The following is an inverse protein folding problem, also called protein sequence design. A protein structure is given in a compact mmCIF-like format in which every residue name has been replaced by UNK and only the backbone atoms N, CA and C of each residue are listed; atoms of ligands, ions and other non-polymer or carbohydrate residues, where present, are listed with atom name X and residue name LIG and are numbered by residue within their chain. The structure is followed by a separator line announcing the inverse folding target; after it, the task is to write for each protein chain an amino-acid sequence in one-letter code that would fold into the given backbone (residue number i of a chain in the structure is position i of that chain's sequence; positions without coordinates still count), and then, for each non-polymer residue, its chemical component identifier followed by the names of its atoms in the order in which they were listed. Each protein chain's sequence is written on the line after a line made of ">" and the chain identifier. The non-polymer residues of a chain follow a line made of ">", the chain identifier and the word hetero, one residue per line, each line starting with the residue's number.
data_IF_637694739756
#
_entry.id   IF_637694739756
#
_cell.length_a   1.000
_cell.length_b   1.000
_cell.length_c   1.000
_cell.angle_alpha   90.00
_cell.angle_beta   90.00
_cell.angle_gamma   90.00
#
_symmetry.space_group_name_H-M   'P 1'
#
loop_
_entity.id
_entity.type
_entity.pdbx_description
1 polymer ?
#
# COMPACT_ATOMS: atom_id res chain seq x y z
N UNK A 1 0.32 10.19 -5.00
CA UNK A 1 -0.92 9.07 -5.41
C UNK A 1 -0.33 7.42 -6.48
N UNK A 2 1.14 7.24 -6.04
CA UNK A 2 1.38 5.80 -6.34
C UNK A 2 0.54 5.06 -5.38
N UNK A 3 0.74 5.37 -4.02
CA UNK A 3 -0.32 4.38 -3.16
C UNK A 3 -1.55 4.27 -3.50
N UNK A 4 -2.26 4.54 -4.22
CA UNK A 4 -3.41 4.46 -5.06
C UNK A 4 -2.78 3.67 -6.07
N UNK A 5 -1.88 2.97 -7.01
CA UNK A 5 -1.33 2.54 -7.81
C UNK A 5 -1.42 1.17 -6.76
N UNK A 6 -0.24 1.07 -5.63
CA UNK A 6 -0.74 -0.21 -4.25
C UNK A 6 -1.72 -0.44 -4.47
N UNK A 7 -2.96 0.52 -3.58
CA UNK A 7 -4.29 0.24 -3.25
C UNK A 7 -5.05 -0.72 -4.45
N UNK A 8 -4.96 -0.02 -5.66
CA UNK A 8 -5.86 -0.51 -6.89
C UNK A 8 -5.37 -1.92 -7.43
N UNK A 9 -3.93 -2.45 -7.27
CA UNK A 9 -3.27 -2.89 -7.72
C UNK A 9 -3.93 -3.98 -6.19
N UNK A 10 -3.95 -3.89 -4.81
CA UNK A 10 -4.02 -4.21 -3.91
C UNK A 10 -5.22 -5.04 -4.14
N UNK A 11 -6.47 -4.30 -4.49
CA UNK A 11 -7.97 -4.47 -4.72
C UNK A 11 -8.11 -5.55 -5.58
N UNK A 12 -6.76 -5.75 -6.58
CA UNK A 12 -6.98 -6.35 -8.13
C UNK A 12 -6.03 -7.44 -7.76
N UNK A 13 -5.17 -7.73 -6.70
CA UNK A 13 -4.68 -8.96 -6.31
C UNK A 13 -5.55 -9.95 -5.17
N UNK A 14 -6.70 -10.21 -5.67
CA UNK A 14 -6.44 -12.00 -5.77
C UNK A 14 -6.16 -13.21 -6.79
N UNK A 15 -5.47 -13.44 -7.20
CA UNK A 15 -4.77 -14.32 -7.94
C UNK A 15 -4.66 -15.81 -7.94
N UNK A 16 -5.68 -16.56 -7.50
CA UNK A 16 -5.22 -18.09 -7.44
C UNK A 16 -4.15 -18.32 -8.85
N UNK A 17 -3.18 -19.10 -8.05
CA UNK A 17 -2.29 -19.93 -9.10
C UNK A 17 -3.07 -21.36 -9.60
N UNK A 18 -3.95 -21.41 -10.67
CA UNK A 18 -4.19 -22.52 -11.75
C UNK A 18 -3.15 -22.92 -12.38
N UNK A 19 -1.91 -23.93 -12.25
CA UNK A 19 -1.50 -24.52 -13.72
C UNK A 19 -2.01 -24.63 -14.61
N UNK A 20 -1.68 -24.08 -16.01
CA UNK A 20 -1.99 -24.59 -17.40
C UNK A 20 -1.84 -25.79 -17.64
N UNK A 21 -2.56 -26.73 -18.01
CA UNK A 21 -2.64 -27.87 -18.97
C UNK A 21 -3.56 -27.14 -20.02
N UNK A 22 -2.73 -27.66 -21.19
CA UNK A 22 -3.67 -27.26 -22.64
C UNK A 22 -4.48 -28.63 -22.66
N UNK A 23 -5.58 -28.54 -23.08
CA UNK A 23 -6.47 -29.71 -23.52
C UNK A 23 -6.99 -28.82 -25.12
N UNK A 24 -7.38 -29.97 -26.06
CA UNK A 24 -7.83 -29.59 -27.58
C UNK A 24 -8.94 -30.20 -27.47
N UNK A 25 -10.09 -29.76 -28.11
CA UNK A 25 -11.81 -30.05 -27.44
C UNK A 25 -11.79 -31.40 -28.77
N UNK A 26 -12.62 -32.44 -28.68
CA UNK A 26 -13.04 -33.49 -28.59
C UNK A 26 -14.76 -33.44 -28.85
N UNK A 27 -15.71 -33.48 -29.29
CA UNK A 27 -16.81 -33.67 -29.38
C UNK A 27 -17.69 -34.97 -28.04
N UNK A 28 -18.73 -34.14 -27.58
CA UNK A 28 -20.16 -34.55 -27.30
C UNK A 28 -20.04 -35.83 -26.19
N UNK A 29 -19.81 -34.98 -25.14
CA UNK A 29 -20.27 -36.29 -23.57
C UNK A 29 -20.92 -34.74 -22.35
N UNK A 30 -22.18 -34.67 -22.21
CA UNK A 30 -22.21 -34.08 -21.13
C UNK A 30 -21.04 -34.08 -20.09
N UNK A 31 -20.50 -33.04 -19.97
CA UNK A 31 -19.45 -32.43 -19.48
C UNK A 31 -19.89 -32.60 -17.96
N UNK A 32 -19.11 -33.17 -17.44
CA UNK A 32 -19.63 -33.56 -15.93
C UNK A 32 -19.55 -31.96 -15.03
N UNK A 33 -20.20 -31.94 -14.21
CA UNK A 33 -20.41 -30.35 -13.71
C UNK A 33 -18.82 -30.01 -12.78
N UNK A 34 -17.83 -30.64 -12.76
CA UNK A 34 -16.24 -30.58 -12.33
C UNK A 34 -15.92 -30.10 -13.58
N UNK A 35 -15.83 -30.49 -15.03
CA UNK A 35 -15.05 -29.96 -16.20
C UNK A 35 -16.11 -28.65 -16.45
N UNK A 36 -17.52 -28.12 -16.35
CA UNK A 36 -18.04 -27.02 -16.44
C UNK A 36 -17.14 -25.92 -15.52
N UNK A 37 -17.24 -26.43 -14.35
CA UNK A 37 -16.25 -25.46 -13.91
C UNK A 37 -14.92 -25.28 -13.95
N UNK A 38 -14.31 -26.23 -14.04
CA UNK A 38 -12.80 -25.85 -14.80
C UNK A 38 -12.56 -25.10 -16.03
N UNK A 39 -13.42 -25.32 -16.96
CA UNK A 39 -13.88 -24.58 -18.18
C UNK A 39 -14.33 -23.10 -18.05
N UNK A 40 -14.89 -23.13 -17.46
CA UNK A 40 -15.19 -21.63 -16.50
C UNK A 40 -14.23 -20.79 -15.98
N UNK A 41 -13.36 -21.69 -14.74
CA UNK A 41 -12.30 -21.20 -13.95
C UNK A 41 -10.95 -20.44 -15.27
N UNK A 42 -11.19 -21.48 -15.87
CA UNK A 42 -9.89 -20.98 -16.84
C UNK A 42 -10.27 -20.39 -18.22
N UNK A 43 -11.25 -19.80 -18.20
CA UNK A 43 -12.06 -18.84 -18.94
C UNK A 43 -12.22 -17.64 -18.28
N UNK A 44 -12.33 -17.27 -17.25
CA UNK A 44 -12.59 -16.07 -16.63
C UNK A 44 -11.21 -15.86 -15.92
N UNK A 45 -10.42 -16.59 -16.00
CA UNK A 45 -9.06 -16.18 -15.43
C UNK A 45 -8.33 -15.72 -16.41
N UNK A 46 -8.73 -16.27 -17.68
CA UNK A 46 -8.10 -15.03 -18.60
C UNK A 46 -8.53 -13.85 -18.97
N UNK A 47 -9.90 -13.88 -18.82
CA UNK A 47 -10.30 -13.05 -18.88
C UNK A 47 -9.70 -11.57 -18.24
N UNK A 48 -9.91 -12.10 -16.44
CA UNK A 48 -9.23 -11.21 -15.94
C UNK A 48 -7.81 -10.60 -15.67
N UNK A 49 -7.00 -11.58 -15.87
CA UNK A 49 -5.82 -11.21 -16.16
C UNK A 49 -5.59 -10.79 -17.65
N UNK A 50 -6.15 -11.11 -18.37
CA UNK A 50 -5.77 -9.95 -19.43
C UNK A 50 -6.66 -8.18 -19.36
N UNK A 51 -7.69 -8.15 -18.51
CA UNK A 51 -7.82 -7.12 -18.01
C UNK A 51 -6.83 -6.44 -17.27
N UNK A 52 -6.12 -7.07 -16.08
CA UNK A 52 -5.16 -6.48 -15.62
C UNK A 52 -4.00 -6.93 -15.46
N UNK A 53 -3.28 -7.88 -16.99
CA UNK A 53 -2.41 -7.26 -17.51
C UNK A 53 -2.17 -5.94 -18.37
N UNK A 54 -3.61 -5.15 -18.59
CA UNK A 54 -3.71 -3.80 -19.77
C UNK A 54 -3.33 -3.05 -18.60
N UNK A 55 -4.42 -3.29 -17.65
CA UNK A 55 -3.82 -2.32 -16.27
C UNK A 55 -2.63 -1.93 -15.89
N UNK A 56 -1.71 -2.70 -15.44
CA UNK A 56 -0.74 -2.97 -14.85
C UNK A 56 0.50 -2.49 -16.06
N UNK A 57 -0.48 -3.11 -17.07
CA UNK A 57 1.11 -2.30 -18.22
C UNK A 57 0.96 -0.42 -18.90
N UNK A 58 -0.27 -0.68 -19.01
CA UNK A 58 -0.62 0.46 -18.49
C UNK A 58 -0.11 1.52 -17.78
N UNK A 59 0.08 1.62 -16.91
CA UNK A 59 0.59 2.06 -15.32
C UNK A 59 1.41 2.11 -15.92
N UNK A 60 2.23 0.92 -15.55
CA UNK A 60 4.01 1.10 -16.06
C UNK A 60 4.57 1.87 -17.07
N UNK A 61 3.96 2.55 -18.32
CA UNK A 61 4.11 3.11 -19.01
C UNK A 61 3.80 4.49 -18.72
N UNK A 62 3.20 4.90 -17.60
CA UNK A 62 2.80 6.25 -17.64
C UNK A 62 4.40 6.75 -16.86
N UNK A 63 4.15 8.19 -17.88
CA UNK A 63 5.40 8.72 -16.70
C UNK A 63 5.63 9.70 -15.70
N UNK A 64 4.73 10.17 -16.07
CA UNK A 64 4.10 11.32 -14.42
C UNK A 64 2.88 10.63 -14.05
N UNK A 65 2.81 11.83 -12.93
CA UNK A 65 1.48 11.68 -12.10
C UNK A 65 0.32 12.01 -12.82
N UNK A 66 0.26 12.82 -13.58
CA UNK A 66 -0.98 13.31 -14.73
C UNK A 66 -1.03 12.26 -15.85
N UNK A 67 -0.01 11.93 -16.33
CA UNK A 67 -0.44 10.64 -16.70
C UNK A 67 -1.21 9.53 -16.35
N UNK A 68 -0.85 9.12 -15.00
CA UNK A 68 -1.57 8.38 -14.13
C UNK A 68 -3.09 8.37 -13.98
N UNK A 69 -3.51 9.63 -13.67
CA UNK A 69 -4.80 10.39 -13.56
C UNK A 69 -5.62 10.25 -14.62
N UNK A 70 -5.02 10.96 -15.54
CA UNK A 70 -5.65 10.71 -17.37
C UNK A 70 -6.05 9.22 -17.40
N UNK A 71 -5.31 7.93 -17.01
CA UNK A 71 -5.54 6.49 -17.40
C UNK A 71 -6.87 6.10 -16.74
N UNK A 72 -7.20 6.76 -14.99
CA UNK A 72 -8.15 6.01 -14.22
C UNK A 72 -9.60 6.84 -14.03
N UNK A 73 -8.85 8.49 -14.72
CA UNK A 73 -10.35 9.71 -14.59
C UNK A 73 -11.13 9.17 -15.77
N UNK A 74 -10.87 8.44 -16.84
CA UNK A 74 -11.60 7.99 -18.03
C UNK A 74 -12.72 7.21 -17.61
N UNK A 75 -14.02 7.73 -16.98
CA UNK A 75 -15.24 6.86 -16.82
C UNK A 75 -15.48 5.90 -17.48
N UNK A 76 -15.31 5.68 -19.23
CA UNK A 76 -15.37 4.21 -19.67
C UNK A 76 -14.71 3.17 -19.41
N UNK A 77 -13.43 3.89 -18.92
CA UNK A 77 -12.16 2.93 -18.14
C UNK A 77 -12.84 1.98 -17.36
N UNK A 78 -13.08 3.08 -16.49
CA UNK A 78 -13.65 2.49 -14.92
C UNK A 78 -14.97 1.48 -15.49
N UNK A 79 -15.50 1.99 -16.13
CA UNK A 79 -17.14 1.57 -15.73
C UNK A 79 -16.69 0.21 -16.49
N UNK A 80 -16.25 -0.05 -17.78
CA UNK A 80 -15.45 -1.30 -18.89
C UNK A 80 -15.19 -2.58 -17.68
N UNK A 81 -14.06 -1.82 -16.88
CA UNK A 81 -13.43 -3.09 -15.66
C UNK A 81 -14.59 -3.23 -14.76
N UNK A 82 -15.66 -2.49 -14.12
CA UNK A 82 -16.79 -2.61 -13.38
C UNK A 82 -17.61 -3.82 -14.15
N UNK A 83 -17.84 -3.49 -15.07
CA UNK A 83 -18.82 -4.44 -15.99
C UNK A 83 -17.96 -6.02 -16.30
N UNK A 84 -16.75 -6.43 -16.26
CA UNK A 84 -16.24 -7.43 -16.59
C UNK A 84 -15.84 -8.01 -15.80
N UNK A 85 -15.66 -7.10 -14.53
CA UNK A 85 -15.41 -7.94 -12.78
C UNK A 85 -16.72 -8.32 -12.34
N UNK A 86 -17.65 -7.30 -12.40
CA UNK A 86 -19.33 -7.89 -11.98
C UNK A 86 -19.69 -8.71 -12.99
N UNK A 87 -19.16 -8.77 -13.70
CA UNK A 87 -19.58 -10.17 -14.80
C UNK A 87 -19.31 -11.13 -14.71
N UNK A 88 -17.80 -11.13 -14.23
CA UNK A 88 -17.37 -12.55 -13.69
C UNK A 88 -17.84 -13.19 -12.70
N UNK A 89 -17.98 -12.48 -11.45
CA UNK A 89 -18.83 -12.44 -10.06
C UNK A 89 -20.21 -13.37 -10.01
N UNK A 90 -20.43 -12.60 -11.53
CA UNK A 90 -22.13 -12.94 -11.29
C UNK A 90 -22.15 -14.69 -12.17
N UNK A 91 -21.40 -14.37 -13.05
CA UNK A 91 -21.32 -15.94 -13.99
C UNK A 91 -20.83 -16.87 -12.99
N UNK A 92 -19.93 -16.28 -11.76
CA UNK A 92 -19.46 -17.06 -10.51
C UNK A 92 -20.32 -17.82 -9.69
N UNK A 93 -20.80 -17.11 -8.96
CA UNK A 93 -21.80 -17.35 -8.42
C UNK A 93 -23.15 -17.88 -8.63
N UNK A 94 -23.42 -18.05 -10.48
CA UNK A 94 -24.26 -19.45 -10.90
C UNK A 94 -24.12 -21.07 -10.34
N UNK A 95 -22.47 -21.01 -10.25
CA UNK A 95 -22.06 -22.32 -9.77
C UNK A 95 -22.89 -22.89 -8.28
N UNK A 96 -22.89 -23.95 -8.23
CA UNK A 96 -23.30 -24.49 -6.83
C UNK A 96 -21.90 -25.28 -6.19
N UNK A 97 -21.45 -24.78 -5.50
CA UNK A 97 -20.40 -24.76 -4.99
C UNK A 97 -20.05 -26.51 -3.97
N UNK A 98 -21.49 -26.87 -3.93
CA UNK A 98 -21.73 -28.03 -3.01
C UNK A 98 -21.40 -29.20 -3.99
N UNK A 99 -21.58 -28.77 -4.97
CA UNK A 99 -21.65 -30.07 -6.55
C UNK A 99 -20.14 -30.00 -7.31
N UNK A 100 -18.62 -29.33 -6.26
CA UNK A 100 -17.64 -28.83 -7.02
C UNK A 100 -16.98 -29.97 -6.31
N UNK A 101 -16.73 -30.80 -6.16
CA UNK A 101 -15.83 -31.70 -5.58
C UNK A 101 -14.19 -31.08 -5.48
N UNK A 102 -13.76 -30.77 -6.32
CA UNK A 102 -12.29 -30.15 -5.88
C UNK A 102 -12.01 -29.02 -5.84
N UNK A 103 -11.21 -29.25 -3.86
CA UNK A 103 -11.05 -28.15 -3.34
C UNK A 103 -10.70 -26.67 -4.29
N UNK A 104 -9.65 -27.35 -4.99
CA UNK A 104 -8.98 -25.73 -6.00
C UNK A 104 -10.19 -25.47 -6.50
N UNK A 105 -10.42 -26.13 -7.16
CA UNK A 105 -12.02 -25.47 -8.11
C UNK A 105 -12.28 -24.65 -7.29
N UNK A 106 -13.13 -25.18 -6.07
CA UNK A 106 -13.90 -24.46 -5.58
C UNK A 106 -13.51 -23.37 -4.80
N UNK A 107 -12.24 -23.19 -3.91
CA UNK A 107 -11.74 -21.84 -3.70
C UNK A 107 -11.53 -21.34 -5.09
N UNK A 108 -11.02 -21.38 -6.05
CA UNK A 108 -11.15 -20.28 -7.30
C UNK A 108 -12.40 -20.12 -7.63
N UNK A 109 -13.34 -20.87 -7.49
CA UNK A 109 -15.09 -20.28 -7.51
C UNK A 109 -15.12 -19.13 -6.79
N UNK A 110 -14.88 -19.53 -5.37
CA UNK A 110 -15.14 -18.54 -4.32
C UNK A 110 -14.66 -17.26 -4.04
N UNK A 111 -13.42 -17.37 -4.89
CA UNK A 111 -12.52 -16.44 -5.43
C UNK A 111 -12.90 -15.72 -6.75
N UNK A 112 -13.52 -15.84 -7.67
CA UNK A 112 -13.94 -15.36 -9.04
C UNK A 112 -15.57 -15.10 -8.25
N UNK A 113 -16.20 -15.03 -7.49
CA UNK A 113 -17.40 -14.62 -7.24
C UNK A 113 -16.84 -13.04 -6.25
N UNK A 114 -15.68 -12.82 -5.96
CA UNK A 114 -14.97 -11.93 -5.16
C UNK A 114 -14.88 -10.42 -6.35
N UNK A 115 -14.33 -11.15 -7.09
CA UNK A 115 -13.70 -9.38 -7.94
C UNK A 115 -14.31 -8.81 -8.42
N UNK A 116 -15.21 -8.72 -8.23
CA UNK A 116 -16.42 -7.67 -8.69
C UNK A 116 -17.11 -6.96 -7.21
N UNK A 117 -17.15 -7.06 -6.07
CA UNK A 117 -17.42 -7.04 -4.88
C UNK A 117 -17.78 -5.36 -4.81
N UNK A 118 -16.45 -4.55 -4.55
CA UNK A 118 -17.15 -3.38 -4.90
C UNK A 118 -17.43 -2.63 -5.86
N UNK A 119 -17.29 -2.64 -7.35
CA UNK A 119 -17.37 -2.83 -8.58
C UNK A 119 -18.74 -3.44 -8.48
N UNK A 120 -19.76 -3.87 -7.81
CA UNK A 120 -21.23 -3.84 -7.78
C UNK A 120 -21.85 -2.37 -7.63
N UNK A 121 -21.39 -1.57 -7.29
CA UNK A 121 -21.73 -0.03 -7.24
C UNK A 121 -21.70 0.45 -8.84
N UNK A 122 -20.86 -0.18 -9.60
CA UNK A 122 -21.05 0.42 -11.33
C UNK A 122 -20.16 2.19 -11.31
N UNK A 123 -21.03 2.63 -11.72
CA UNK A 123 -20.84 3.96 -12.30
C UNK A 123 -20.11 5.08 -10.34
N UNK A 124 -20.96 4.42 -9.57
CA UNK A 124 -21.00 5.21 -8.25
C UNK A 124 -19.95 4.79 -7.48
N UNK A 125 -19.13 3.68 -7.98
CA UNK A 125 -17.96 3.36 -7.33
C UNK A 125 -16.71 4.47 -7.50
N UNK A 126 -16.33 5.13 -8.78
CA UNK A 126 -15.56 6.06 -9.05
C UNK A 126 -15.62 7.48 -8.60
N UNK A 127 -17.49 8.03 -8.16
CA UNK A 127 -17.64 9.19 -7.62
C UNK A 127 -17.85 9.11 -6.29
N UNK A 128 -18.21 8.01 -5.41
CA UNK A 128 -18.18 7.34 -3.99
C UNK A 128 -16.97 7.13 -3.51
N UNK A 129 -16.07 6.10 -3.98
CA UNK A 129 -14.85 5.60 -3.65
C UNK A 129 -13.70 6.12 -4.18
N UNK A 130 -13.55 6.27 -5.62
CA UNK A 130 -12.31 6.89 -6.16
C UNK A 130 -11.94 8.05 -6.11
N UNK A 131 -13.11 9.29 -6.37
CA UNK A 131 -12.96 10.38 -5.90
C UNK A 131 -12.84 11.17 -4.56
N UNK A 132 -13.14 10.17 -3.45
CA UNK A 132 -13.04 10.47 -2.04
C UNK A 132 -11.61 10.15 -1.30
N UNK A 133 -11.32 8.59 -2.18
CA UNK A 133 -9.73 8.73 -1.53
C UNK A 133 -8.63 9.18 -2.13
N UNK A 134 -9.53 9.94 -3.85
CA UNK A 134 -8.67 10.98 -4.20
C UNK A 134 -7.72 12.10 -3.47
N UNK A 135 -9.07 12.72 -3.15
CA UNK A 135 -9.77 13.81 -2.43
C UNK A 135 -8.68 13.77 -0.81
N UNK A 136 -8.78 12.39 -0.10
CA UNK A 136 -7.84 12.37 1.49
C UNK A 136 -6.37 12.32 1.19
N UNK A 137 -5.79 11.90 -0.51
CA UNK A 137 -4.64 12.03 -0.67
C UNK A 137 -4.17 13.11 -0.84
N UNK A 138 -5.19 13.91 -1.54
CA UNK A 138 -4.84 15.20 -2.15
C UNK A 138 -4.80 16.47 -0.73
N UNK A 139 -5.26 16.11 0.31
CA UNK A 139 -5.30 16.74 1.50
C UNK A 139 -3.99 16.93 1.81
N UNK A 140 -2.94 15.37 1.86
CA UNK A 140 -1.66 15.07 2.64
C UNK A 140 -0.95 16.14 2.17
N UNK A 141 -1.11 16.54 0.81
CA UNK A 141 -0.18 16.99 -0.40
C UNK A 141 -0.52 18.11 -0.62
N UNK A 142 -1.71 18.84 -0.37
CA UNK A 142 -1.83 20.37 -0.51
C UNK A 142 -1.18 21.61 0.73
N UNK A 143 -0.52 22.52 -0.30
CA UNK A 143 0.81 23.58 0.45
C UNK A 143 -0.53 24.71 1.28
N UNK A 144 -1.21 24.47 2.12
CA UNK A 144 -1.96 25.49 2.88
C UNK A 144 -1.89 25.17 4.65
N UNK A 145 -0.43 24.84 4.89
CA UNK A 145 -0.81 24.77 6.35
C UNK A 145 0.89 26.00 6.70
N UNK A 146 0.45 27.17 7.45
CA UNK A 146 1.00 28.46 7.18
C UNK A 146 2.13 27.83 8.38
N UNK A 147 3.77 27.90 8.35
CA UNK A 147 4.66 28.02 9.42
C UNK A 147 4.46 28.46 10.03
N UNK A 148 4.91 27.44 10.96
CA UNK A 148 5.14 27.82 12.89
C UNK A 148 5.55 28.85 13.35
N UNK A 149 5.02 30.12 13.95
CA UNK A 149 5.87 31.57 14.20
C UNK A 149 6.09 31.79 12.53
N UNK A 150 5.71 32.35 11.86
CA UNK A 150 5.33 32.95 10.21
C UNK A 150 6.79 32.41 9.61
N UNK A 151 7.54 31.18 9.57
CA UNK A 151 8.27 30.78 8.94
C UNK A 151 9.71 31.21 9.90
N UNK A 152 9.91 31.77 10.88
CA UNK A 152 10.87 31.93 11.47
C UNK A 152 11.85 30.95 11.70
N UNK A 153 11.35 29.72 11.36
CA UNK A 153 12.52 28.80 12.27
C UNK A 153 12.27 27.67 10.96
N UNK A 154 12.18 28.30 10.01
CA UNK A 154 12.01 27.36 8.34
C UNK A 154 13.53 28.18 7.72
N UNK A 155 13.84 27.08 6.86
CA UNK A 155 15.32 27.97 6.08
C UNK A 155 15.06 29.25 5.41
N UNK A 156 15.93 30.26 5.43
CA UNK A 156 15.65 31.93 4.82
C UNK A 156 14.26 32.30 5.46
N UNK A 157 13.81 31.76 6.80
CA UNK A 157 12.40 32.31 6.71
C UNK A 157 11.61 32.31 6.23
N UNK A 158 11.21 31.38 5.51
CA UNK A 158 10.42 31.20 4.34
C UNK A 158 9.15 30.63 5.06
N UNK A 159 8.30 32.03 4.53
CA UNK A 159 6.68 31.94 5.32
C UNK A 159 5.39 31.34 4.27
N UNK A 160 6.34 30.94 3.30
CA UNK A 160 5.62 29.68 1.74
C UNK A 160 4.43 28.58 3.09
N UNK A 161 3.33 28.36 2.74
CA UNK A 161 2.59 27.63 2.98
C UNK A 161 3.12 26.01 2.79
N UNK A 162 2.83 24.81 3.56
CA UNK A 162 3.42 24.24 3.78
C UNK A 162 2.46 22.63 3.49
N UNK A 163 2.70 21.53 3.08
CA UNK A 163 2.03 20.50 2.79
C UNK A 163 2.37 19.48 3.97
N UNK A 164 1.20 18.89 4.20
CA UNK A 164 1.77 17.64 5.41
C UNK A 164 2.98 17.19 5.15
N UNK A 165 3.01 16.44 3.87
CA UNK A 165 3.91 15.34 3.07
C UNK A 165 3.91 16.19 1.93
N UNK A 166 5.78 16.65 1.53
CA UNK A 166 6.60 15.94 2.90
C UNK A 166 6.92 17.03 3.40
N UNK A 167 6.92 18.29 3.93
CA UNK A 167 7.04 19.15 4.44
C UNK A 167 6.91 19.28 6.14
N UNK A 168 5.94 19.00 6.46
CA UNK A 168 5.55 18.91 7.66
C UNK A 168 6.27 17.87 8.59
N UNK A 169 6.26 16.40 7.89
CA UNK A 169 6.82 15.29 7.88
C UNK A 169 8.26 15.50 8.48
N UNK A 170 9.18 16.30 7.51
CA UNK A 170 10.47 16.60 8.04
C UNK A 170 10.46 17.72 9.29
N UNK A 171 9.69 18.44 9.28
CA UNK A 171 9.62 18.95 10.44
C UNK A 171 9.58 18.09 11.52
N UNK A 172 8.71 17.68 11.79
CA UNK A 172 8.00 16.73 12.95
C UNK A 172 9.32 15.81 13.50
N UNK A 173 9.65 15.31 11.57
CA UNK A 173 11.09 14.39 12.41
C UNK A 173 12.22 15.04 13.07
N UNK A 174 12.71 16.73 13.24
CA UNK A 174 13.99 16.75 13.35
C UNK A 174 13.74 17.72 14.53
N UNK A 175 12.28 18.48 14.36
CA UNK A 175 12.10 19.25 15.85
C UNK A 175 12.22 18.28 17.35
N UNK A 176 12.84 19.56 18.32
CA UNK A 176 12.65 19.23 19.65
C UNK A 176 11.95 20.48 19.96
N UNK A 177 11.32 21.45 19.46
CA UNK A 177 10.75 22.16 20.13
C UNK A 177 9.41 21.51 20.12
N UNK A 178 8.34 21.64 20.93
CA UNK A 178 7.28 21.12 22.11
C UNK A 178 5.84 21.89 21.29
N UNK A 179 6.09 23.45 21.24
CA UNK A 179 5.28 24.08 20.67
C UNK A 179 4.77 24.06 19.14
N UNK A 180 6.67 23.88 18.63
CA UNK A 180 6.30 23.79 16.99
C UNK A 180 5.42 22.46 16.71
N UNK A 181 5.92 21.56 17.69
CA UNK A 181 5.45 20.07 17.50
C UNK A 181 3.99 20.09 17.15
N UNK A 182 3.43 20.97 17.96
CA UNK A 182 1.92 20.80 19.26
C UNK A 182 1.18 21.47 17.77
N UNK A 183 1.62 23.03 17.39
CA UNK A 183 1.22 23.83 16.12
C UNK A 183 0.38 23.46 15.20
N UNK A 184 2.06 22.48 14.42
CA UNK A 184 1.49 21.65 13.33
C UNK A 184 0.47 20.51 13.19
N UNK A 185 0.70 19.86 14.58
CA UNK A 185 -0.21 18.40 14.66
C UNK A 185 -2.01 19.07 15.32
N UNK A 186 -1.85 20.01 15.85
CA UNK A 186 -3.46 20.87 15.97
C UNK A 186 -3.74 21.33 14.91
N UNK A 187 -3.11 22.09 13.67
CA UNK A 187 -3.43 23.26 12.74
C UNK A 187 -3.77 21.99 11.80
N UNK A 188 -2.64 21.01 11.38
CA UNK A 188 -3.26 20.00 10.16
C UNK A 188 -4.84 19.30 10.64
N UNK A 189 -4.70 19.15 11.75
CA UNK A 189 -6.08 18.10 11.92
C UNK A 189 -7.33 19.42 11.90
N UNK A 190 -7.39 20.61 12.72
CA UNK A 190 -8.54 21.31 12.48
C UNK A 190 -8.96 22.12 11.30
N UNK A 191 -8.20 22.03 10.48
CA UNK A 191 -8.00 22.41 9.11
C UNK A 191 -8.98 21.40 8.37
N UNK A 192 -8.18 20.07 8.41
CA UNK A 192 -8.63 18.79 7.51
C UNK A 192 -9.87 18.18 8.17
N UNK A 193 -10.06 18.16 9.51
CA UNK A 193 -10.95 17.16 10.15
C UNK A 193 -12.27 17.24 9.23
N UNK A 194 -13.07 18.10 8.54
CA UNK A 194 -14.40 18.39 8.15
C UNK A 194 -14.34 17.21 7.04
N UNK A 195 -13.40 17.97 6.04
CA UNK A 195 -13.03 17.19 4.67
C UNK A 195 -12.48 16.01 4.90
N UNK A 196 -12.00 15.63 5.78
CA UNK A 196 -11.46 14.17 6.11
C UNK A 196 -12.15 13.17 6.48
N UNK A 197 -13.55 13.87 7.30
CA UNK A 197 -14.79 13.02 8.18
C UNK A 197 -16.06 12.62 6.67
N UNK A 198 -15.79 13.64 5.94
CA UNK A 198 -16.81 13.92 5.18
C UNK A 198 -16.92 12.79 4.03
N UNK A 199 -15.13 12.75 3.29
CA UNK A 199 -14.56 12.23 2.49
C UNK A 199 -14.51 10.50 2.89
N UNK A 200 -14.41 10.23 3.84
CA UNK A 200 -14.15 8.78 4.71
C UNK A 200 -15.54 8.29 4.94
N UNK A 201 -16.33 9.01 5.23
CA UNK A 201 -17.74 8.51 5.74
C UNK A 201 -18.44 7.97 4.45
N UNK A 202 -17.94 9.09 2.95
CA UNK A 202 -18.45 8.62 1.78
C UNK A 202 -18.07 6.88 1.10
N UNK A 203 -16.60 7.41 1.64
CA UNK A 203 -16.11 5.63 0.97
C UNK A 203 -16.93 4.32 2.03
N UNK A 204 -17.24 4.50 3.37
CA UNK A 204 -17.42 4.11 4.59
C UNK A 204 -18.80 3.32 4.24
N UNK A 205 -20.08 4.44 3.87
CA UNK A 205 -20.97 4.11 3.42
C UNK A 205 -21.38 3.60 1.68
N UNK A 206 -20.24 3.59 0.68
CA UNK A 206 -20.11 2.68 -0.35
C UNK A 206 -19.85 1.14 0.29
N UNK A 207 -19.30 0.87 0.69
CA UNK A 207 -18.70 -0.05 1.55
C UNK A 207 -20.26 -0.83 1.97
N UNK A 208 -20.82 -0.07 2.60
CA UNK A 208 -21.76 -0.49 3.29
C UNK A 208 -22.91 -0.95 2.37
N UNK A 209 -23.25 -0.25 1.32
CA UNK A 209 -24.16 -0.62 0.40
C UNK A 209 -23.97 -1.39 -0.77
N UNK A 210 -22.08 -1.50 -1.13
CA UNK A 210 -21.92 -2.82 -1.89
C UNK A 210 -22.39 -3.88 -0.96
N UNK A 211 -21.81 -4.22 0.27
CA UNK A 211 -22.07 -5.07 1.56
C UNK A 211 -23.66 -5.61 1.23
N UNK A 212 -24.40 -4.49 1.65
CA UNK A 212 -25.88 -5.00 1.64
C UNK A 212 -26.40 -5.17 0.00
N UNK A 213 -26.18 -5.15 -1.02
CA UNK A 213 -26.40 -5.46 -2.30
C UNK A 213 -25.97 -6.68 -2.67
N UNK A 214 -24.74 -7.53 -1.59
CA UNK A 214 -24.19 -8.52 -1.92
C UNK A 214 -24.72 -9.70 -1.00
N UNK A 215 -25.12 -9.15 0.17
CA UNK A 215 -25.61 -9.51 1.29
C UNK A 215 -25.24 -10.27 1.85
N UNK A 216 -24.01 -9.54 2.00
CA UNK A 216 -22.54 -9.90 3.21
C UNK A 216 -22.19 -8.53 4.13
N UNK A 217 -21.64 -9.69 5.40
CA UNK A 217 -20.74 -8.46 6.30
C UNK A 217 -19.72 -7.64 5.49
N UNK A 218 -20.31 -6.45 6.02
CA UNK A 218 -19.13 -5.04 5.64
C UNK A 218 -17.75 -5.50 5.55
N UNK A 219 -17.02 -6.15 6.97
CA UNK A 219 -16.02 -6.55 7.26
C UNK A 219 -14.96 -7.54 6.05
N UNK A 220 -16.11 -8.54 5.30
CA UNK A 220 -15.81 -9.03 4.45
C UNK A 220 -15.32 -8.56 2.86
N UNK A 221 -15.85 -7.22 2.70
CA UNK A 221 -15.27 -6.67 1.33
C UNK A 221 -13.88 -5.74 2.22
N UNK A 222 -13.09 -5.78 3.04
CA UNK A 222 -12.15 -5.50 3.77
C UNK A 222 -10.90 -6.21 3.96
N UNK A 223 -11.63 -7.58 4.56
CA UNK A 223 -10.60 -8.39 4.91
C UNK A 223 -11.44 -9.88 4.55
N UNK A 224 -10.79 -10.23 3.88
CA UNK A 224 -11.16 -12.07 2.98
C UNK A 224 -10.69 -13.07 3.76
N UNK A 225 -10.14 -12.76 4.90
CA UNK A 225 -9.27 -13.52 5.33
C UNK A 225 -9.36 -14.40 7.21
N UNK A 226 -10.41 -13.25 7.50
CA UNK A 226 -11.03 -13.28 9.07
C UNK A 226 -11.71 -14.30 9.53
N UNK A 227 -10.93 -16.11 9.56
CA UNK A 227 -11.70 -16.34 10.12
C UNK A 227 -11.27 -16.04 11.37
N UNK A 228 -12.48 -16.45 12.26
CA UNK A 228 -12.84 -15.93 14.07
C UNK A 228 -11.37 -16.81 14.50
N UNK A 229 -10.87 -17.63 14.54
CA UNK A 229 -9.53 -17.94 14.76
C UNK A 229 -8.18 -16.79 14.50
N UNK A 230 -8.38 -16.04 13.14
CA UNK A 230 -7.14 -15.01 12.87
C UNK A 230 -7.71 -14.21 14.05
N UNK A 231 -8.50 -13.91 14.20
CA UNK A 231 -8.84 -12.40 15.13
C UNK A 231 -8.12 -13.04 16.48
N UNK A 232 -8.75 -14.11 17.51
CA UNK A 232 -8.07 -14.82 18.56
C UNK A 232 -6.72 -14.63 18.34
N UNK A 233 -6.38 -15.29 17.45
CA UNK A 233 -4.60 -15.08 17.13
C UNK A 233 -4.36 -13.80 17.09
N UNK A 234 -4.18 -12.72 16.78
CA UNK A 234 -3.82 -11.67 16.89
C UNK A 234 -4.45 -11.13 18.07
N UNK A 235 -4.80 -11.34 19.05
CA UNK A 235 -5.51 -10.53 20.27
C UNK A 235 -4.46 -11.51 21.57
N UNK A 236 -4.09 -13.22 20.84
CA UNK A 236 -3.13 -13.66 21.83
C UNK A 236 -1.97 -12.83 21.57
N UNK A 237 -1.24 -12.17 20.48
CA UNK A 237 -0.06 -11.82 19.69
C UNK A 237 0.02 -10.99 20.53
N UNK A 238 -0.97 -9.91 20.63
CA UNK A 238 -0.83 -8.72 21.06
C UNK A 238 -0.45 -9.06 22.99
N UNK A 239 -1.52 -9.80 23.55
CA UNK A 239 -1.34 -9.69 24.47
C UNK A 239 -0.20 -9.98 25.42
N UNK A 240 0.91 -11.45 24.56
CA UNK A 240 2.00 -12.08 24.59
C UNK A 240 3.10 -10.70 24.35
N UNK A 241 2.79 -9.80 23.67
CA UNK A 241 3.83 -8.23 23.44
C UNK A 241 3.57 -7.58 24.65
N UNK A 242 2.59 -7.22 25.02
CA UNK A 242 1.72 -6.46 26.00
C UNK A 242 2.92 -6.08 27.23
N UNK A 243 3.19 -6.90 28.04
CA UNK A 243 4.36 -6.70 28.61
C UNK A 243 5.69 -5.61 28.45
N UNK A 244 6.25 -6.79 27.04
CA UNK A 244 7.73 -5.78 26.35
C UNK A 244 6.95 -4.55 26.16
N UNK A 245 5.80 -3.92 25.55
CA UNK A 245 5.51 -2.90 24.79
C UNK A 245 5.20 -1.99 26.25
N UNK A 246 4.83 -2.64 27.23
CA UNK A 246 4.36 -1.40 28.93
C UNK A 246 5.60 -1.08 29.00
N UNK A 247 7.16 -2.00 28.97
CA UNK A 247 8.41 -1.25 29.20
C UNK A 247 8.89 -0.50 29.23
N UNK A 248 8.41 -0.77 27.10
CA UNK A 248 9.22 -0.05 26.05
C UNK A 248 8.65 0.96 26.31
N UNK A 249 7.23 1.07 26.40
CA UNK A 249 5.97 2.76 26.35
C UNK A 249 6.62 3.72 27.90
N UNK A 250 6.84 2.72 28.77
CA UNK A 250 7.28 3.28 30.14
C UNK A 250 8.46 3.69 30.28
N UNK A 251 9.46 3.07 29.55
CA UNK A 251 11.07 3.85 28.95
C UNK A 251 10.57 4.88 28.34
N UNK A 252 10.27 5.22 27.17
CA UNK A 252 10.24 6.45 26.32
C UNK A 252 9.52 7.50 26.98
N UNK A 253 8.44 6.91 27.81
CA UNK A 253 7.67 8.46 28.69
C UNK A 253 8.52 8.86 29.60
N UNK A 254 9.42 8.00 30.57
CA UNK A 254 10.53 8.56 31.51
C UNK A 254 11.60 9.52 30.32
N UNK A 255 12.19 9.10 29.97
CA UNK A 255 12.83 9.96 29.10
C UNK A 255 12.26 11.27 28.07
N UNK A 256 11.11 11.27 27.67
CA UNK A 256 10.44 12.54 27.56
C UNK A 256 9.94 13.27 28.28
N UNK A 257 9.91 12.52 29.88
CA UNK A 257 9.34 13.44 30.67
C UNK A 257 10.80 13.82 31.10
N UNK A 258 12.44 13.12 31.30
CA UNK A 258 13.25 14.23 31.31
C UNK A 258 13.59 15.24 30.98
N UNK A 259 13.52 15.28 29.38
CA UNK A 259 13.48 16.11 28.36
C UNK A 259 12.76 17.29 28.43
N UNK A 260 11.12 17.35 29.00
CA UNK A 260 10.47 18.24 28.32
C UNK A 260 9.57 18.64 30.10
N UNK A 261 9.90 18.03 30.90
CA UNK A 261 9.47 18.18 31.93
C UNK A 261 7.90 17.31 32.18
N UNK A 262 7.44 17.70 33.44
CA UNK A 262 6.40 17.44 34.39
C UNK A 262 5.26 18.11 33.49
N UNK A 263 5.59 19.56 32.94
CA UNK A 263 4.12 19.97 32.46
C UNK A 263 3.77 19.65 30.86
N UNK A 264 4.95 19.12 30.14
CA UNK A 264 4.28 18.18 28.96
C UNK A 264 4.11 16.83 29.46
N UNK A 265 5.02 16.35 30.22
CA UNK A 265 4.74 14.74 29.82
C UNK A 265 4.42 14.34 31.37
N UNK A 266 3.45 13.92 31.73
CA UNK A 266 3.02 13.16 32.85
C UNK A 266 3.53 11.72 33.40
N UNK A 267 4.78 11.80 34.62
CA UNK A 267 5.16 10.64 34.31
C UNK A 267 4.15 8.90 34.53
N UNK A 268 3.22 9.22 34.71
CA UNK A 268 2.15 8.04 35.12
C UNK A 268 0.90 8.64 34.00
N UNK A 269 1.24 8.72 33.51
CA UNK A 269 0.31 9.31 31.94
C UNK A 269 0.65 8.46 30.52
N UNK A 270 -0.62 9.14 30.05
CA UNK A 270 0.02 8.79 28.24
C UNK A 270 0.97 9.33 27.81
N UNK A 271 1.66 9.11 26.81
CA UNK A 271 2.80 9.98 25.95
C UNK A 271 1.72 11.18 25.06
N UNK A 272 1.85 12.79 24.95
CA UNK A 272 1.65 13.65 24.35
C UNK A 272 1.58 12.93 22.55
N UNK A 273 0.71 12.83 22.26
CA UNK A 273 0.64 12.04 20.61
C UNK A 273 1.38 12.85 19.41
N UNK A 274 1.12 14.34 20.00
CA UNK A 274 2.65 15.49 19.19
C UNK A 274 3.89 15.27 19.26
N UNK A 275 3.74 14.37 20.50
CA UNK A 275 5.25 14.16 20.93
C UNK A 275 6.13 13.09 19.72
N UNK A 276 4.79 11.64 19.39
CA UNK A 276 5.32 11.20 18.52
C UNK A 276 5.66 11.21 16.77
N UNK A 277 6.51 10.99 16.26
CA UNK A 277 6.49 10.93 14.98
C UNK A 277 5.23 9.72 14.48
N UNK A 278 4.07 10.37 14.20
CA UNK A 278 2.65 9.92 13.93
C UNK A 278 2.66 10.31 12.67
N UNK A 279 2.69 9.95 11.88
CA UNK A 279 1.84 10.32 10.46
C UNK A 279 2.58 9.13 9.39
N UNK A 280 3.43 9.14 9.11
CA UNK A 280 4.12 8.25 8.16
C UNK A 280 5.32 7.28 8.69
N UNK A 281 5.95 7.47 9.03
CA UNK A 281 7.09 7.00 9.63
C UNK A 281 7.16 6.67 10.95
N UNK A 282 7.43 5.50 11.76
CA UNK A 282 7.55 5.54 13.38
C UNK A 282 9.10 5.74 13.37
N UNK A 283 9.67 6.93 13.29
CA UNK A 283 10.93 6.80 13.25
C UNK A 283 12.30 8.39 13.80
N UNK A 284 11.92 8.62 14.81
CA UNK A 284 12.41 9.60 15.28
C UNK A 284 14.41 10.20 14.56
N UNK A 285 14.68 11.05 13.80
CA UNK A 285 16.31 11.41 13.69
C UNK A 285 16.60 11.22 14.77
N UNK A 286 17.79 11.30 14.80
CA UNK A 286 18.69 11.76 15.75
C UNK A 286 18.83 12.85 16.28
N UNK A 287 18.88 12.95 17.83
CA UNK A 287 18.79 13.98 18.36
C UNK A 287 17.28 15.00 18.74
N UNK A 288 16.30 14.74 17.59
CA UNK A 288 15.16 14.75 17.88
C UNK A 288 14.34 14.57 18.91
N UNK A 289 13.60 13.39 19.35
CA UNK A 289 12.75 13.38 20.42
C UNK A 289 13.54 12.33 21.66
N UNK A 290 13.48 10.99 21.02
CA UNK A 290 14.75 10.24 22.14
C UNK A 290 16.10 10.17 21.52
N UNK A 291 16.67 10.58 22.35
CA UNK A 291 18.35 10.82 22.21
C UNK A 291 18.71 9.37 22.28
N UNK A 292 19.84 9.45 21.62
CA UNK A 292 20.45 8.31 21.54
C UNK A 292 21.57 7.74 22.56
N UNK A 293 21.29 6.48 23.07
CA UNK A 293 21.70 6.17 25.11
C UNK A 293 23.29 5.43 24.76
N UNK A 294 23.46 5.22 23.66
CA UNK A 294 24.91 4.94 23.54
C UNK A 294 25.64 5.25 22.50
N UNK A 295 26.29 6.92 22.82
CA UNK A 295 26.63 7.76 21.49
C UNK A 295 28.30 7.51 21.52
N UNK A 296 28.62 6.01 22.01
CA UNK A 296 29.84 5.45 22.12
C UNK A 296 30.16 4.78 20.58
N UNK A 297 28.66 3.78 20.21
CA UNK A 297 29.00 2.90 19.03
C UNK A 297 27.77 3.42 18.17
N UNK A 298 28.44 4.48 16.85
CA UNK A 298 27.93 4.50 15.77
C UNK A 298 27.54 3.44 15.19
N UNK A 299 26.29 3.20 14.94
CA UNK A 299 26.36 1.81 14.02
C UNK A 299 27.02 2.27 12.58
N UNK A 300 27.16 1.31 12.02
CA UNK A 300 28.21 1.83 10.67
C UNK A 300 26.91 2.52 10.10
N UNK A 301 27.61 3.88 9.15
CA UNK A 301 26.54 4.06 8.04
C UNK A 301 26.20 3.16 7.40
N UNK A 302 25.39 2.69 6.92
CA UNK A 302 24.61 1.75 6.32
C UNK A 302 24.87 2.06 4.59
N UNK A 303 24.65 3.06 4.60
CA UNK A 303 24.69 3.72 3.01
C UNK A 303 26.13 3.59 2.73
N UNK A 304 26.87 4.00 3.57
CA UNK A 304 28.85 3.37 2.94
C UNK A 304 28.93 2.50 2.49
N UNK A 305 27.64 0.99 2.78
CA UNK A 305 27.95 -0.10 2.25
C UNK A 305 27.09 0.06 0.64
N UNK A 306 26.95 0.84 -0.12
CA UNK A 306 26.28 1.61 -1.14
C UNK A 306 26.47 2.33 -1.84
N UNK A 307 27.09 3.15 -1.58
CA UNK A 307 27.19 4.44 -2.04
C UNK A 307 28.03 4.27 -3.60
N UNK A 308 28.84 3.03 -3.90
CA UNK A 308 29.73 3.04 -4.91
C UNK A 308 29.01 1.81 -5.61
N UNK A 309 28.36 1.70 -5.76
CA UNK A 309 26.53 0.93 -6.35
C UNK A 309 26.03 1.94 -7.14
N UNK A 310 25.48 1.34 -8.56
CA UNK A 310 24.58 2.04 -8.81
C UNK A 310 23.04 1.69 -8.54
N UNK A 311 21.69 2.55 -9.05
CA UNK A 311 20.89 2.08 -8.62
C UNK A 311 20.16 0.74 -9.25
N UNK A 312 20.54 0.16 -10.44
CA UNK A 312 20.21 -0.79 -11.14
C UNK A 312 21.54 -2.12 -10.39
N UNK A 313 23.00 -1.78 -9.53
CA UNK A 313 23.72 -3.08 -8.66
C UNK A 313 22.98 -3.25 -7.67
N UNK A 314 22.01 -2.38 -7.35
CA UNK A 314 21.59 -2.81 -5.79
C UNK A 314 20.22 -3.86 -6.25
N UNK A 315 19.76 -3.61 -6.89
CA UNK A 315 18.84 -5.33 -8.01
C UNK A 315 19.58 -6.41 -8.04
N UNK A 316 20.52 -6.25 -8.52
CA UNK A 316 21.32 -7.39 -8.75
C UNK A 316 22.23 -8.04 -7.65
N UNK A 317 22.46 -6.90 -6.93
CA UNK A 317 23.08 -7.51 -5.57
C UNK A 317 21.60 -8.24 -5.00
N UNK A 318 20.56 -7.79 -4.49
CA UNK A 318 19.29 -8.59 -4.31
C UNK A 318 19.16 -9.70 -4.53
N UNK A 319 18.83 -9.84 -6.34
CA UNK A 319 19.11 -11.10 -7.10
C UNK A 319 20.16 -11.80 -6.33
N UNK A 320 21.65 -11.30 -6.38
CA UNK A 320 22.82 -12.46 -6.12
C UNK A 320 22.41 -13.06 -4.79
N UNK A 321 21.74 -12.42 -3.48
CA UNK A 321 21.39 -12.98 -2.50
C UNK A 321 20.47 -14.05 -3.00
N UNK A 322 19.28 -14.35 -3.34
CA UNK A 322 18.18 -15.15 -4.42
C UNK A 322 18.69 -16.37 -4.61
N UNK A 323 20.13 -16.41 -5.23
CA UNK A 323 20.79 -17.22 -6.38
C UNK A 323 21.57 -17.73 -5.40
N UNK A 324 22.06 -17.24 -4.44
CA UNK A 324 23.21 -18.00 -3.67
C UNK A 324 22.12 -18.89 -2.61
N UNK A 325 20.70 -18.76 -2.69
CA UNK A 325 20.00 -19.85 -1.91
C UNK A 325 19.37 -20.40 -2.47
N UNK A 326 19.96 -20.62 -4.29
CA UNK A 326 19.40 -21.93 -5.02
C UNK A 326 17.91 -20.94 -5.56
N UNK A 327 18.06 -19.96 -5.82
CA UNK A 327 16.84 -19.38 -6.77
C UNK A 327 17.28 -19.14 -8.29
N UNK A 328 16.27 -19.58 -9.03
CA UNK A 328 16.59 -19.49 -10.59
C UNK A 328 16.95 -17.71 -10.45
N UNK A 329 17.73 -17.00 -11.54
CA UNK A 329 18.20 -15.96 -11.73
C UNK A 329 16.90 -15.43 -12.76
N UNK A 330 17.00 -13.55 -12.67
CA UNK A 330 16.12 -13.64 -13.39
C UNK A 330 16.60 -13.41 -14.89
N UNK A 331 15.81 -13.07 -15.56
CA UNK A 331 15.94 -13.49 -17.20
C UNK A 331 16.60 -12.25 -17.96
N UNK A 332 17.69 -12.56 -19.05
CA UNK A 332 18.61 -11.15 -19.75
C UNK A 332 17.42 -10.32 -19.89
N UNK A 333 15.82 -10.24 -20.01
CA UNK A 333 14.64 -9.75 -20.76
C UNK A 333 14.55 -8.93 -19.75
N UNK A 334 14.61 -9.31 -18.16
CA UNK A 334 14.56 -8.89 -17.05
C UNK A 334 15.06 -7.15 -17.05
N UNK A 335 16.49 -7.61 -16.96
CA UNK A 335 17.56 -6.83 -16.63
C UNK A 335 17.33 -5.54 -17.75
N UNK A 336 17.03 -5.84 -18.95
CA UNK A 336 17.63 -5.13 -20.49
C UNK A 336 16.31 -4.10 -20.39
N UNK A 337 15.00 -4.71 -20.49
CA UNK A 337 13.54 -4.01 -21.02
C UNK A 337 12.58 -3.84 -20.00
N UNK A 338 12.70 -4.98 -18.83
CA UNK A 338 11.71 -4.80 -17.77
C UNK A 338 12.19 -4.11 -16.45
N UNK A 339 12.96 -3.20 -16.42
CA UNK A 339 13.37 -2.07 -15.36
C UNK A 339 13.29 -0.67 -16.06
N UNK A 340 12.39 -0.04 -15.46
CA UNK A 340 12.69 1.35 -15.82
C UNK A 340 12.40 1.92 -14.68
N UNK A 341 12.91 3.25 -15.09
CA UNK A 341 13.04 4.48 -13.70
C UNK A 341 11.66 5.32 -14.15
N UNK A 342 11.59 5.89 -12.87
CA UNK A 342 10.06 6.73 -13.25
C UNK A 342 10.23 7.71 -13.48
N UNK A 343 9.64 8.12 -14.67
CA UNK A 343 10.07 9.30 -14.88
C UNK A 343 9.70 10.84 -13.97
N UNK A 344 10.69 11.44 -13.41
CA UNK A 344 10.21 12.37 -12.98
C UNK A 344 10.85 13.48 -12.27
N UNK A 345 10.65 14.68 -13.23
CA UNK A 345 10.88 15.94 -13.62
C UNK A 345 11.90 16.07 -12.40
N UNK A 346 11.57 15.99 -10.78
CA UNK A 346 12.45 16.42 -9.97
C UNK A 346 12.87 14.86 -9.15
N UNK A 347 14.17 14.47 -8.90
CA UNK A 347 14.50 13.27 -7.76
C UNK A 347 13.62 13.70 -6.73
N UNK A 348 12.63 12.24 -6.44
CA UNK A 348 11.75 12.35 -5.49
C UNK A 348 12.87 11.58 -4.10
N UNK A 349 13.09 12.22 -3.23
CA UNK A 349 13.95 11.23 -2.29
C UNK A 349 13.31 10.36 -1.66
N UNK A 350 11.55 10.45 -2.00
CA UNK A 350 10.62 8.77 -1.71
C UNK A 350 10.04 8.33 -2.57
N UNK A 351 11.02 8.56 -3.68
CA UNK A 351 10.93 7.05 -4.74
C UNK A 351 10.59 5.67 -3.95
N UNK A 352 9.71 5.09 -4.26
CA UNK A 352 9.31 3.71 -3.86
C UNK A 352 9.15 2.98 -4.89
N UNK A 353 10.19 1.57 -4.81
CA UNK A 353 10.34 0.80 -6.05
C UNK A 353 8.83 0.15 -6.41
N UNK A 354 8.54 -0.35 -7.27
CA UNK A 354 7.01 -0.77 -7.26
C UNK A 354 7.38 -1.70 -8.43
N UNK A 355 6.54 -3.16 -8.20
CA UNK A 355 6.23 -4.80 -8.89
C UNK A 355 5.08 -5.04 -9.80
N UNK A 356 5.38 -5.13 -10.94
CA UNK A 356 4.10 -5.14 -11.74
C UNK A 356 4.53 -6.73 -11.94
N UNK A 357 3.65 -7.82 -11.76
CA UNK A 357 3.53 -8.90 -12.15
C UNK A 357 2.16 -9.40 -13.37
N UNK A 358 3.25 -9.37 -14.56
CA UNK A 358 2.20 -9.73 -15.59
C UNK A 358 2.83 -10.85 -15.87
N UNK A 359 2.67 -12.11 -14.68
CA UNK A 359 3.09 -13.72 -15.17
C UNK A 359 2.65 -14.05 -16.63
N UNK A 360 3.49 -14.70 -17.23
CA UNK A 360 5.45 -15.03 -16.60
C UNK A 360 6.16 -13.86 -16.56
N UNK A 361 5.67 -12.58 -16.80
CA UNK A 361 6.80 -11.54 -17.77
C UNK A 361 6.13 -10.53 -15.69
N UNK A 362 7.71 -10.14 -15.57
CA UNK A 362 7.85 -9.48 -14.42
C UNK A 362 7.90 -7.60 -14.39
N UNK A 363 7.49 -6.85 -14.24
CA UNK A 363 8.30 -5.58 -14.61
C UNK A 363 8.45 -4.77 -13.41
N UNK A 364 9.36 -3.85 -12.92
CA UNK A 364 10.12 -3.10 -11.70
C UNK A 364 10.07 -1.80 -12.21
N UNK A 365 10.13 -1.03 -11.60
CA UNK A 365 10.09 0.37 -11.67
C UNK A 365 11.02 0.28 -10.55
N UNK A 366 12.52 1.16 -10.40
CA UNK A 366 13.43 1.06 -9.86
C UNK A 366 13.67 2.66 -9.13
N UNK A 367 14.22 3.31 -8.31
CA UNK A 367 14.69 4.23 -7.95
C UNK A 367 16.06 4.63 -7.95
N UNK A 368 16.48 5.77 -8.65
CA UNK A 368 17.68 6.25 -9.02
C UNK A 368 18.85 6.46 -7.89
N UNK A 369 18.34 6.90 -6.79
CA UNK A 369 19.07 7.29 -5.41
C UNK A 369 19.23 5.66 -4.51
N UNK A 370 20.54 5.98 -4.38
CA UNK A 370 21.22 4.65 -3.67
C UNK A 370 21.18 5.01 -2.29
N UNK A 371 20.27 4.12 -1.86
CA UNK A 371 20.65 3.87 -0.25
C UNK A 371 20.34 2.62 0.25
N UNK A 372 20.57 2.23 1.30
CA UNK A 372 21.16 1.24 2.00
C UNK A 372 19.17 0.74 2.23
N UNK A 373 18.42 1.73 2.93
CA UNK A 373 17.29 1.61 2.06
C UNK A 373 16.80 0.85 1.37
N UNK A 374 16.94 1.57 0.27
CA UNK A 374 16.80 1.08 -1.05
C UNK A 374 16.83 -0.16 -1.25
N UNK A 375 18.25 -0.66 -1.39
CA UNK A 375 18.69 -2.73 -1.59
C UNK A 375 17.56 -2.75 -0.13
N UNK A 376 16.87 -2.31 1.44
CA UNK A 376 16.11 -3.68 1.71
C UNK A 376 15.07 -3.56 0.88
N UNK A 377 14.29 -2.70 0.32
CA UNK A 377 12.93 -2.72 -0.41
C UNK A 377 13.26 -3.03 -1.39
N UNK A 378 14.47 -3.13 -2.34
CA UNK A 378 14.64 -4.57 -3.59
C UNK A 378 14.97 -6.00 -3.15
N UNK A 379 15.09 -5.99 -1.98
CA UNK A 379 15.49 -7.32 -1.19
C UNK A 379 13.89 -8.12 -1.15
N UNK A 380 12.98 -7.14 -0.53
CA UNK A 380 11.35 -7.70 -0.24
C UNK A 380 10.78 -7.55 -1.61
N UNK A 381 11.13 -6.52 -2.85
CA UNK A 381 10.27 -6.88 -4.07
C UNK A 381 10.77 -8.56 -4.51
N UNK A 382 12.07 -8.82 -4.64
CA UNK A 382 12.82 -9.85 -5.34
C UNK A 382 11.94 -10.90 -4.71
N UNK A 383 11.66 -10.96 -3.24
CA UNK A 383 11.27 -12.55 -2.48
C UNK A 383 9.80 -12.69 -3.30
N UNK A 384 8.89 -11.22 -3.79
CA UNK A 384 7.72 -11.31 -4.27
C UNK A 384 8.00 -12.05 -5.67
#
# INVERSE_FOLDING_TARGET
>A
MRSLCDSMLLLLIAAVVVATAGVTPRSGLTSSYGQQAKAFIDQSSERYFRLYNQIASETYSANNEEDFEALFSKLTTVKRIADELVGISHEASGFDLSKVKNGVYKSALEELRSVGDLFVLGEDYFSLVQMNLASLQKMSTDKDIEPYMGGAKMPNEDDSPLAYYPDIQKIVQRSSDVDELKYYWETWRDKNQIWASVNFYTIVQSYQKAANILEIPVHQLWYRYDSQEMIQQMEQAMSELMPVYKQLHAFVRHELHKKYGSDVVNPNGPIPDHLFQQVLEQAWEEGSIIESYFPRQRLPQFDDFVQELSAKALVNESENFYTSLGFDSLSADFHKNQLKEPNEDTPNDDCRPSLFDLTPRVLMMYCEKVSFRKLMQYHGHMAR
#
